data_IF_695756612417
#
_entry.id   IF_695756612417
#
_cell.length_a   1.000
_cell.length_b   1.000
_cell.length_c   1.000
_cell.angle_alpha   90.00
_cell.angle_beta   90.00
_cell.angle_gamma   90.00
#
_symmetry.space_group_name_H-M   'P 1'
#
loop_
_entity.id
_entity.type
_entity.pdbx_description
1 polymer ?
#
# COMPACT_ATOMS: atom_id res chain seq x y z
N UNK A 1 26.50 -18.25 26.17
CA UNK A 1 27.57 -18.75 27.02
C UNK A 1 27.83 -20.15 26.88
N UNK A 2 28.70 -20.46 26.99
CA UNK A 2 28.92 -21.79 26.51
C UNK A 2 28.43 -22.87 27.96
N UNK A 3 27.14 -23.81 27.96
CA UNK A 3 27.00 -24.32 29.40
C UNK A 3 27.37 -25.74 29.30
N UNK A 4 27.77 -26.39 28.23
CA UNK A 4 28.00 -27.80 28.57
C UNK A 4 29.38 -28.18 27.48
N UNK A 5 30.61 -28.38 27.79
CA UNK A 5 32.03 -28.88 27.05
C UNK A 5 32.01 -29.89 26.26
N UNK A 6 31.04 -31.03 27.21
CA UNK A 6 31.01 -32.36 27.02
C UNK A 6 29.69 -32.47 25.81
N UNK A 7 28.86 -31.68 25.75
CA UNK A 7 27.79 -31.25 24.68
C UNK A 7 28.54 -31.23 23.22
N UNK A 8 30.09 -30.65 23.40
CA UNK A 8 31.15 -29.62 22.04
C UNK A 8 31.74 -31.25 21.67
N UNK A 9 32.45 -31.46 22.82
CA UNK A 9 33.08 -33.07 22.55
C UNK A 9 32.10 -34.13 21.46
N UNK A 10 31.17 -34.45 21.80
CA UNK A 10 29.93 -35.01 21.66
C UNK A 10 29.45 -34.35 19.72
N UNK A 11 30.02 -32.76 19.41
CA UNK A 11 29.69 -32.34 18.14
C UNK A 11 27.97 -31.99 18.43
N UNK A 12 27.63 -32.10 19.24
CA UNK A 12 26.41 -31.12 19.70
C UNK A 12 26.40 -29.80 19.89
N UNK A 13 27.19 -28.78 19.21
CA UNK A 13 27.79 -27.35 19.85
C UNK A 13 26.06 -26.90 19.70
N UNK A 14 24.92 -27.06 18.99
CA UNK A 14 23.96 -26.37 19.07
C UNK A 14 23.26 -26.75 20.58
N UNK A 15 23.50 -27.50 21.51
CA UNK A 15 22.71 -28.01 22.65
C UNK A 15 23.76 -27.37 23.97
N UNK A 16 25.34 -26.68 23.61
CA UNK A 16 26.09 -26.54 24.12
C UNK A 16 26.28 -24.56 24.41
N UNK A 17 25.55 -24.18 23.21
CA UNK A 17 25.15 -22.78 23.15
C UNK A 17 23.96 -22.22 23.39
N UNK A 18 23.64 -22.38 24.93
CA UNK A 18 22.27 -21.41 25.45
C UNK A 18 22.06 -20.06 25.26
N UNK A 19 21.27 -20.15 24.11
CA UNK A 19 20.83 -18.36 23.29
C UNK A 19 20.30 -18.19 24.72
N UNK A 20 20.73 -16.75 24.89
CA UNK A 20 20.39 -15.96 26.03
C UNK A 20 19.06 -15.45 25.66
N UNK A 21 18.40 -15.54 26.92
CA UNK A 21 16.85 -15.06 27.40
C UNK A 21 16.52 -13.32 26.64
N UNK A 22 15.77 -13.03 25.85
CA UNK A 22 15.37 -11.92 25.50
C UNK A 22 15.73 -10.82 26.74
N UNK A 23 16.29 -9.39 26.88
CA UNK A 23 15.76 -8.52 27.64
C UNK A 23 14.54 -7.94 27.82
N UNK A 24 14.07 -7.39 29.14
CA UNK A 24 12.80 -6.85 28.98
C UNK A 24 12.85 -5.76 28.52
N UNK A 25 11.31 -5.77 27.69
CA UNK A 25 11.03 -4.55 26.58
C UNK A 25 11.44 -3.31 26.82
N UNK A 26 11.52 -2.99 28.34
CA UNK A 26 11.77 -1.63 28.46
C UNK A 26 13.29 -1.53 28.30
N UNK A 27 13.72 -2.27 28.98
CA UNK A 27 15.33 -2.45 28.67
C UNK A 27 15.98 -2.45 27.31
N UNK A 28 15.19 -2.96 26.45
CA UNK A 28 15.39 -2.79 24.69
C UNK A 28 14.93 -1.90 24.31
N UNK A 29 13.67 -1.37 25.04
CA UNK A 29 13.42 0.20 24.44
C UNK A 29 14.44 1.59 24.63
N UNK A 30 14.94 1.42 25.85
CA UNK A 30 16.02 2.15 26.27
C UNK A 30 17.12 2.21 25.23
N UNK A 31 17.38 0.73 24.92
CA UNK A 31 18.57 0.63 24.04
C UNK A 31 18.07 1.62 22.34
N UNK A 32 16.94 1.06 21.78
CA UNK A 32 16.80 1.51 20.58
C UNK A 32 16.65 3.32 20.86
N UNK A 33 16.22 3.89 21.81
CA UNK A 33 16.28 4.99 22.06
C UNK A 33 17.41 5.91 21.80
N UNK A 34 18.23 4.96 22.44
CA UNK A 34 19.33 5.80 22.92
C UNK A 34 20.48 5.78 21.53
N UNK A 35 20.47 4.61 20.44
CA UNK A 35 20.88 4.53 19.50
C UNK A 35 19.68 4.69 18.25
N UNK A 36 19.71 5.95 18.31
CA UNK A 36 18.36 6.29 16.75
C UNK A 36 18.99 6.37 15.53
N UNK A 37 20.11 5.94 15.50
CA UNK A 37 20.43 6.13 14.16
C UNK A 37 20.67 4.71 13.64
N UNK A 38 20.58 3.56 14.33
CA UNK A 38 20.35 1.97 14.47
C UNK A 38 18.59 1.61 14.64
N UNK A 39 17.88 2.10 14.98
CA UNK A 39 16.93 1.81 15.20
C UNK A 39 16.18 0.27 14.61
N UNK A 40 16.20 0.48 13.65
CA UNK A 40 15.30 -0.79 12.65
C UNK A 40 16.23 -1.72 12.73
N UNK A 41 17.38 -1.97 12.69
CA UNK A 41 18.54 -3.33 13.08
C UNK A 41 18.07 -3.67 14.36
N UNK A 42 18.29 -2.65 15.53
CA UNK A 42 17.81 -2.87 16.73
C UNK A 42 16.92 -3.83 17.19
N UNK A 43 15.48 -3.07 16.47
CA UNK A 43 14.73 -4.11 16.75
C UNK A 43 14.49 -4.99 15.57
N UNK A 44 15.08 -5.64 14.64
CA UNK A 44 15.05 -6.96 13.78
C UNK A 44 15.73 -7.99 15.09
N UNK A 45 16.95 -7.63 15.51
CA UNK A 45 17.84 -7.70 16.47
C UNK A 45 16.58 -8.26 17.64
N UNK A 46 15.79 -7.84 18.00
CA UNK A 46 15.26 -7.77 19.40
C UNK A 46 14.01 -8.53 18.67
N UNK A 47 13.71 -8.66 17.55
CA UNK A 47 12.75 -9.44 17.16
C UNK A 47 13.21 -10.95 16.88
N UNK A 48 14.40 -11.13 16.13
CA UNK A 48 15.27 -12.43 15.94
C UNK A 48 15.58 -13.10 16.94
N UNK A 49 16.05 -12.44 18.37
CA UNK A 49 16.61 -13.06 19.31
C UNK A 49 15.57 -13.80 20.23
N UNK A 50 13.88 -12.93 20.35
CA UNK A 50 13.15 -13.63 20.88
C UNK A 50 12.68 -14.93 20.21
N UNK A 51 12.52 -14.89 18.79
CA UNK A 51 12.62 -16.04 18.03
C UNK A 51 12.81 -17.10 17.94
N UNK A 52 14.63 -16.96 18.01
CA UNK A 52 15.74 -18.09 18.15
C UNK A 52 15.73 -18.23 19.84
N UNK A 53 15.62 -17.73 20.63
CA UNK A 53 15.56 -18.39 21.82
C UNK A 53 14.19 -18.98 22.37
N UNK A 54 13.00 -19.26 21.63
CA UNK A 54 11.62 -19.69 22.03
C UNK A 54 12.20 -21.15 21.12
N UNK A 55 12.83 -20.85 20.22
CA UNK A 55 13.29 -22.22 18.92
C UNK A 55 14.16 -22.87 19.76
N UNK A 56 14.72 -21.95 20.38
CA UNK A 56 16.00 -23.15 21.53
C UNK A 56 15.24 -23.40 22.87
N UNK A 57 14.19 -23.63 22.94
CA UNK A 57 13.96 -24.13 24.12
C UNK A 57 13.46 -25.49 24.21
N UNK A 58 13.30 -26.53 25.31
CA UNK A 58 13.12 -27.96 25.20
C UNK A 58 11.51 -28.45 25.96
N UNK A 59 10.74 -28.65 25.38
CA UNK A 59 10.61 -28.66 23.73
C UNK A 59 10.84 -27.38 23.08
N UNK A 60 10.89 -27.65 22.04
CA UNK A 60 11.27 -26.24 21.04
C UNK A 60 9.56 -25.52 20.67
N UNK A 61 9.36 -24.26 20.72
CA UNK A 61 8.39 -23.94 20.41
C UNK A 61 7.85 -23.74 18.98
N UNK A 62 6.36 -24.18 18.64
CA UNK A 62 6.49 -24.44 16.97
C UNK A 62 5.95 -22.72 16.96
N UNK A 63 5.55 -22.40 15.43
CA UNK A 63 5.46 -21.13 14.65
C UNK A 63 4.26 -20.30 15.44
N UNK A 64 3.64 -20.77 15.75
CA UNK A 64 2.08 -20.24 16.33
C UNK A 64 2.64 -20.09 17.73
N UNK A 65 3.56 -20.60 18.52
CA UNK A 65 3.74 -20.17 19.77
C UNK A 65 4.65 -19.07 19.43
N UNK A 66 5.71 -19.01 18.81
CA UNK A 66 7.01 -17.92 18.33
C UNK A 66 5.98 -16.51 18.21
N UNK A 67 5.17 -16.89 17.17
CA UNK A 67 4.24 -15.83 16.10
C UNK A 67 3.51 -15.09 17.77
N UNK A 68 2.86 -15.41 18.42
CA UNK A 68 1.87 -15.27 19.79
C UNK A 68 2.82 -14.68 20.80
N UNK A 69 4.33 -15.33 21.09
CA UNK A 69 5.46 -14.30 21.71
C UNK A 69 5.68 -13.19 20.79
N UNK A 70 6.26 -13.03 19.56
CA UNK A 70 6.36 -11.95 18.99
C UNK A 70 5.39 -11.00 19.07
N UNK A 71 4.28 -11.35 18.63
CA UNK A 71 2.95 -10.00 18.98
C UNK A 71 2.72 -9.46 20.27
N UNK A 72 3.06 -10.17 21.21
CA UNK A 72 3.03 -9.45 22.48
C UNK A 72 4.43 -8.80 22.89
N UNK A 73 5.69 -9.38 22.24
CA UNK A 73 6.48 -8.32 22.13
C UNK A 73 6.68 -7.10 21.22
N UNK A 74 5.84 -7.19 20.70
CA UNK A 74 5.76 -6.01 19.74
C UNK A 74 4.47 -4.44 20.39
N UNK A 75 3.83 -5.35 20.98
CA UNK A 75 2.84 -4.49 21.94
C UNK A 75 3.31 -3.80 22.66
N UNK A 76 4.61 -4.69 23.71
CA UNK A 76 4.84 -4.24 24.95
C UNK A 76 6.22 -3.07 23.96
N UNK A 77 6.92 -3.57 23.06
CA UNK A 77 7.89 -2.43 22.62
C UNK A 77 6.49 -0.82 21.93
N UNK A 78 5.55 -1.05 21.58
CA UNK A 78 5.11 0.17 21.31
C UNK A 78 4.39 0.42 21.91
N UNK A 79 4.37 0.21 23.35
CA UNK A 79 4.18 0.61 24.44
C UNK A 79 5.34 1.18 25.20
N UNK A 80 6.29 1.08 24.81
CA UNK A 80 7.86 1.43 25.39
C UNK A 80 8.23 2.81 24.93
N UNK A 81 8.23 2.06 23.39
CA UNK A 81 8.52 3.27 22.61
C UNK A 81 8.12 4.45 22.03
N UNK A 82 8.69 5.65 21.43
CA UNK A 82 8.21 6.85 21.18
C UNK A 82 7.06 6.64 19.83
N UNK A 83 5.74 7.23 19.44
CA UNK A 83 4.89 6.65 18.78
C UNK A 83 5.68 6.75 17.19
N UNK A 84 6.09 8.17 17.16
CA UNK A 84 7.23 7.73 15.56
C UNK A 84 8.43 6.47 15.42
N UNK A 85 8.60 5.55 16.22
CA UNK A 85 9.11 4.38 15.85
C UNK A 85 8.14 3.52 15.67
N UNK A 86 7.03 3.94 15.71
CA UNK A 86 5.39 2.47 15.41
C UNK A 86 5.18 2.10 14.21
N UNK A 87 6.23 2.68 13.27
CA UNK A 87 6.02 1.96 11.34
C UNK A 87 7.16 1.14 12.08
N UNK A 88 8.18 1.68 12.36
CA UNK A 88 9.66 0.69 12.33
C UNK A 88 9.60 -0.29 13.41
N UNK A 89 8.96 -0.39 14.09
CA UNK A 89 8.47 -1.89 15.25
C UNK A 89 7.34 -2.54 13.89
N UNK A 90 6.74 -2.13 13.44
CA UNK A 90 5.75 -3.11 12.49
C UNK A 90 6.58 -3.66 11.05
N UNK A 91 7.44 -2.80 10.55
CA UNK A 91 8.30 -3.18 9.80
C UNK A 91 9.63 -4.47 10.47
N UNK A 92 9.55 -4.27 11.45
CA UNK A 92 11.01 -4.86 12.01
C UNK A 92 10.03 -6.66 11.99
N UNK A 93 8.90 -6.63 12.81
CA UNK A 93 8.36 -7.50 13.44
C UNK A 93 7.84 -8.22 11.83
N UNK A 94 7.24 -7.55 10.71
CA UNK A 94 7.19 -7.93 9.77
C UNK A 94 8.49 -8.93 8.71
N UNK A 95 9.60 -8.14 8.97
CA UNK A 95 10.56 -8.38 8.30
C UNK A 95 10.84 -10.31 9.32
N UNK A 96 10.85 -10.17 10.51
CA UNK A 96 11.50 -11.39 11.35
C UNK A 96 10.11 -12.51 11.18
N UNK A 97 8.45 -12.26 10.97
CA UNK A 97 8.05 -13.08 10.40
C UNK A 97 8.03 -13.98 8.97
N UNK A 98 8.82 -12.96 8.23
CA UNK A 98 9.07 -13.59 6.99
C UNK A 98 10.17 -14.55 7.04
N UNK A 99 10.81 -13.85 8.13
CA UNK A 99 12.37 -14.81 7.93
C UNK A 99 12.75 -15.60 8.79
N UNK A 100 11.91 -15.19 9.88
CA UNK A 100 12.43 -16.71 11.28
C UNK A 100 10.84 -17.40 10.82
N UNK A 101 10.31 -17.16 10.39
CA UNK A 101 8.46 -17.92 10.20
C UNK A 101 8.10 -18.07 9.37
N UNK A 102 9.17 -18.26 7.92
CA UNK A 102 8.45 -18.10 6.43
C UNK A 102 7.08 -17.77 6.32
N UNK A 103 6.15 -17.08 7.24
CA UNK A 103 5.04 -16.08 6.72
C UNK A 103 4.66 -16.31 5.39
N UNK A 104 3.74 -17.22 5.17
CA UNK A 104 2.47 -17.26 3.72
C UNK A 104 2.17 -15.63 3.14
N UNK A 105 2.36 -15.63 2.14
CA UNK A 105 1.82 -13.80 1.48
C UNK A 105 0.44 -14.48 0.30
N UNK A 106 -0.44 -13.09 0.37
CA UNK A 106 -0.91 -13.20 -0.62
C UNK A 106 -0.89 -13.87 -1.99
N UNK A 107 0.70 -13.28 -2.00
CA UNK A 107 1.90 -13.65 -3.65
C UNK A 107 2.59 -14.24 -3.00
N UNK A 108 3.06 -15.21 -4.06
CA UNK A 108 4.65 -16.11 -3.60
C UNK A 108 5.77 -15.81 -4.45
N UNK A 109 5.39 -14.65 -5.20
CA UNK A 109 6.35 -14.05 -5.88
C UNK A 109 6.49 -12.42 -6.01
N UNK A 110 7.44 -11.61 -6.54
CA UNK A 110 7.45 -10.31 -6.69
C UNK A 110 6.17 -10.12 -8.05
N UNK A 111 5.94 -9.09 -8.22
CA UNK A 111 5.78 -8.42 -9.60
C UNK A 111 5.80 -8.34 -10.57
N UNK A 112 7.26 -7.86 -10.95
CA UNK A 112 7.58 -7.24 -11.91
C UNK A 112 9.07 -8.74 -12.97
N UNK A 113 9.97 -8.80 -11.36
CA UNK A 113 10.89 -9.70 -11.69
C UNK A 113 10.60 -11.35 -11.48
N UNK A 114 9.09 -11.79 -10.66
CA UNK A 114 9.04 -13.14 -10.58
C UNK A 114 9.71 -13.74 -9.52
N UNK A 115 10.85 -13.06 -8.80
CA UNK A 115 11.44 -13.84 -8.04
C UNK A 115 10.46 -14.03 -6.76
N UNK A 116 11.35 -15.15 -5.91
CA UNK A 116 10.04 -15.25 -4.50
C UNK A 116 10.33 -14.35 -3.65
N UNK A 117 9.06 -14.35 -2.67
CA UNK A 117 9.05 -12.91 -1.70
C UNK A 117 10.39 -12.84 -0.58
N UNK A 118 11.12 -14.44 -0.55
CA UNK A 118 12.05 -14.31 0.47
C UNK A 118 13.41 -13.94 -0.27
N UNK A 119 13.65 -13.54 -1.72
CA UNK A 119 14.48 -12.86 -1.84
C UNK A 119 14.40 -11.57 -2.07
N UNK A 120 13.97 -11.47 -1.20
CA UNK A 120 13.56 -9.33 -1.67
C UNK A 120 14.64 -8.83 -0.03
N UNK A 121 15.85 -7.86 -0.36
CA UNK A 121 16.30 -7.57 0.41
C UNK A 121 15.53 -6.65 1.66
N UNK A 122 15.72 -6.53 3.36
CA UNK A 122 15.26 -6.20 4.19
C UNK A 122 14.99 -4.56 4.18
N UNK A 123 15.77 -4.09 3.46
CA UNK A 123 15.84 -2.36 3.26
C UNK A 123 14.54 -2.62 1.79
N UNK A 124 14.19 -3.14 1.19
CA UNK A 124 12.96 -3.15 -0.04
C UNK A 124 11.82 -3.75 0.56
N UNK A 125 12.17 -4.56 1.43
CA UNK A 125 10.76 -5.69 1.83
C UNK A 125 9.82 -4.12 2.70
N UNK A 126 8.53 -4.52 2.07
CA UNK A 126 7.36 -4.22 2.25
C UNK A 126 6.28 -5.25 2.69
N UNK A 127 5.18 -4.98 3.77
CA UNK A 127 4.01 -5.97 3.62
C UNK A 127 2.61 -4.63 3.77
N UNK A 128 1.84 -4.69 2.99
CA UNK A 128 0.33 -4.28 3.02
C UNK A 128 -0.97 -4.96 4.04
N UNK A 129 -1.84 -4.23 4.74
CA UNK A 129 -2.87 -5.00 5.15
C UNK A 129 -3.52 -6.12 4.73
N UNK A 130 -3.37 -5.86 3.69
CA UNK A 130 -4.23 -7.45 2.66
C UNK A 130 -3.13 -8.42 2.34
N UNK A 131 -2.15 -8.20 3.24
CA UNK A 131 -0.95 -9.35 3.25
C UNK A 131 -0.33 -9.60 1.89
N UNK A 132 -0.62 -8.75 0.95
CA UNK A 132 1.10 -8.67 -0.05
C UNK A 132 2.26 -8.40 0.32
N UNK A 133 3.17 -9.13 0.12
CA UNK A 133 3.95 -8.53 0.51
C UNK A 133 5.11 -8.10 -1.20
N UNK A 134 5.50 -6.81 -0.95
CA UNK A 134 6.16 -5.78 -1.83
C UNK A 134 7.83 -5.95 -2.10
N UNK A 135 8.21 -5.84 -3.03
CA UNK A 135 9.35 -4.83 -3.37
C UNK A 135 9.51 -3.71 -3.13
N UNK A 136 9.68 -3.13 -2.50
CA UNK A 136 9.13 -0.92 -2.46
C UNK A 136 9.66 -0.36 -4.03
N UNK A 137 10.46 -0.99 -5.05
CA UNK A 137 11.09 -0.46 -5.91
C UNK A 137 9.56 -1.07 -7.08
N UNK A 138 9.58 -1.83 -7.24
CA UNK A 138 8.63 -2.25 -8.05
C UNK A 138 7.24 -1.72 -7.87
N UNK A 139 7.04 -1.88 -6.15
CA UNK A 139 5.89 -1.25 -5.82
C UNK A 139 5.84 0.52 -6.48
N UNK A 140 6.63 0.94 -6.08
CA UNK A 140 6.96 2.65 -6.39
C UNK A 140 7.01 2.51 -8.16
N UNK A 141 7.62 2.12 -8.52
CA UNK A 141 7.55 2.09 -9.85
C UNK A 141 5.84 1.86 -10.29
N UNK A 142 5.58 0.65 -10.15
CA UNK A 142 3.81 1.02 -10.31
C UNK A 142 3.34 1.87 -10.12
N UNK A 143 3.42 2.33 -9.04
CA UNK A 143 1.94 3.36 -8.48
C UNK A 143 2.52 4.64 -9.29
N UNK A 144 4.11 5.23 -9.51
CA UNK A 144 4.23 6.00 -10.60
C UNK A 144 3.63 6.25 -12.09
N UNK A 145 3.87 5.05 -12.25
CA UNK A 145 3.60 4.58 -13.58
C UNK A 145 1.92 4.78 -14.22
N UNK A 146 1.28 4.29 -12.83
CA UNK A 146 -0.35 4.83 -12.89
C UNK A 146 -0.82 6.04 -12.12
N UNK A 147 0.24 7.17 -12.66
CA UNK A 147 0.10 8.51 -11.90
C UNK A 147 0.01 8.80 -10.44
N UNK A 148 0.42 8.20 -9.68
CA UNK A 148 0.05 7.92 -8.32
C UNK A 148 -0.99 7.40 -8.01
N UNK A 149 -2.03 6.91 -8.45
CA UNK A 149 -3.15 6.13 -7.80
C UNK A 149 -2.87 5.38 -6.98
N UNK A 150 -2.82 5.21 -5.70
CA UNK A 150 -2.48 4.40 -4.23
C UNK A 150 -3.38 3.08 -4.33
N UNK A 151 -3.35 2.40 -5.39
CA UNK A 151 -4.10 1.12 -5.90
C UNK A 151 -3.42 0.21 -5.79
N UNK A 152 -3.15 -1.06 -5.09
CA UNK A 152 -2.72 -2.23 -5.12
C UNK A 152 -2.70 -3.06 -6.61
N UNK A 153 -1.46 -2.77 -7.25
CA UNK A 153 -1.00 -3.55 -8.90
C UNK A 153 -1.75 -4.79 -9.03
N UNK A 154 -1.64 -5.88 -7.52
CA UNK A 154 -1.84 -6.85 -7.44
C UNK A 154 -3.21 -7.60 -7.17
N UNK A 155 -3.88 -6.85 -6.25
CA UNK A 155 -5.41 -7.24 -6.05
C UNK A 155 -6.09 -6.15 -6.33
N UNK A 156 -6.01 -4.88 -7.20
CA UNK A 156 -7.03 -4.21 -7.58
C UNK A 156 -7.46 -3.06 -6.62
N UNK A 157 -7.11 -3.23 -5.34
CA UNK A 157 -8.20 -2.59 -3.95
C UNK A 157 -7.63 -1.57 -3.73
N UNK A 158 -7.86 -0.63 -3.23
CA UNK A 158 -7.24 0.71 -2.66
C UNK A 158 -6.11 0.30 -1.39
N UNK A 159 -5.13 0.86 -1.58
CA UNK A 159 -4.35 1.18 -0.29
C UNK A 159 -5.31 1.69 0.58
N UNK A 160 -4.80 1.15 2.19
CA UNK A 160 -5.55 2.16 3.48
C UNK A 160 -4.61 3.18 3.57
N UNK A 161 -5.26 3.79 4.39
CA UNK A 161 -4.64 5.21 4.57
C UNK A 161 -3.35 4.91 5.17
N UNK A 162 -3.43 4.13 6.29
CA UNK A 162 -1.73 3.55 6.76
C UNK A 162 -1.01 2.83 5.73
N UNK A 163 -1.52 2.20 5.04
CA UNK A 163 -0.47 1.46 3.89
C UNK A 163 0.20 3.31 2.92
N UNK A 164 -0.75 3.81 2.92
CA UNK A 164 -0.35 4.77 2.04
C UNK A 164 0.60 5.65 2.75
N UNK A 165 0.51 5.96 4.13
CA UNK A 165 1.62 6.46 5.02
C UNK A 165 2.97 6.01 5.13
N UNK A 166 2.50 4.64 5.06
CA UNK A 166 4.10 3.85 5.56
C UNK A 166 4.38 3.71 3.92
N UNK A 167 3.76 3.48 3.18
CA UNK A 167 4.74 3.55 1.48
C UNK A 167 4.77 4.79 1.06
N UNK A 168 4.81 5.94 1.94
CA UNK A 168 5.06 7.18 1.80
C UNK A 168 6.08 7.31 2.90
N UNK A 169 6.50 7.02 3.91
CA UNK A 169 7.48 6.93 4.65
C UNK A 169 8.73 6.21 4.71
N UNK A 170 8.80 5.02 3.36
CA UNK A 170 9.39 4.05 3.22
C UNK A 170 11.10 4.81 1.98
N UNK A 171 11.81 4.37 2.50
CA UNK A 171 13.21 5.72 1.35
C UNK A 171 12.99 5.65 0.06
N UNK A 172 12.49 4.34 -0.03
CA UNK A 172 12.26 4.10 -1.84
C UNK A 172 10.66 4.44 -2.11
N UNK A 173 9.92 5.19 -1.37
CA UNK A 173 9.12 5.02 -1.51
C UNK A 173 8.11 6.88 -1.34
N UNK A 174 9.47 7.61 -0.43
CA UNK A 174 9.31 9.36 -0.60
C UNK A 174 9.03 9.50 -1.65
N UNK A 175 9.73 9.48 -3.06
CA UNK A 175 9.63 9.77 -4.08
C UNK A 175 8.37 9.85 -5.05
N UNK A 176 7.34 9.22 -3.93
CA UNK A 176 5.93 9.76 -4.49
C UNK A 176 5.42 10.53 -4.06
N UNK A 177 5.56 11.05 -3.08
CA UNK A 177 4.96 11.95 -2.07
C UNK A 177 4.71 13.55 -3.30
N UNK A 178 6.00 13.99 -4.30
CA UNK A 178 5.54 15.23 -4.70
C UNK A 178 3.96 14.95 -5.85
N UNK A 179 4.23 13.50 -6.13
CA UNK A 179 2.75 13.28 -6.94
C UNK A 179 1.83 13.17 -6.22
N UNK A 180 1.63 12.86 -5.43
CA UNK A 180 0.67 12.39 -3.82
C UNK A 180 -0.06 14.43 -3.59
N UNK A 181 0.78 15.07 -3.85
CA UNK A 181 0.68 16.66 -3.13
C UNK A 181 0.17 17.11 -5.21
N UNK A 182 0.34 16.66 -5.75
CA UNK A 182 -0.13 16.92 -7.00
C UNK A 182 -1.04 16.58 -7.43
N UNK A 183 -1.77 15.22 -6.79
CA UNK A 183 -2.72 14.61 -6.93
C UNK A 183 -4.05 15.41 -6.39
N UNK A 184 -3.49 16.02 -5.01
CA UNK A 184 -4.30 16.57 -3.65
C UNK A 184 -4.84 17.62 -4.50
N UNK A 185 -3.55 18.34 -4.92
CA UNK A 185 -4.13 19.87 -5.68
C UNK A 185 -4.92 20.03 -6.59
N UNK A 186 -5.07 18.73 -7.83
CA UNK A 186 -5.80 19.08 -8.89
C UNK A 186 -7.12 18.64 -8.38
N UNK A 187 -7.05 17.82 -7.32
CA UNK A 187 -8.57 17.68 -6.87
C UNK A 187 -9.36 18.57 -6.40
N UNK A 188 -8.30 19.56 -5.78
CA UNK A 188 -8.65 21.07 -5.11
C UNK A 188 -8.92 21.97 -6.56
N UNK A 189 -8.76 21.55 -7.63
CA UNK A 189 -9.02 22.45 -8.95
C UNK A 189 -10.13 22.70 -9.69
N UNK A 190 -11.33 21.39 -9.35
CA UNK A 190 -12.77 21.64 -10.16
C UNK A 190 -13.23 22.90 -9.19
N UNK A 191 -14.38 23.82 -9.80
CA UNK A 191 -15.25 24.25 -9.12
C UNK A 191 -16.27 23.28 -8.82
N UNK A 192 -17.26 23.65 -7.97
CA UNK A 192 -18.28 23.32 -7.73
C UNK A 192 -19.45 23.00 -9.19
N UNK A 193 -19.33 23.87 -9.64
CA UNK A 193 -20.08 24.02 -11.33
C UNK A 193 -19.53 22.83 -12.23
N UNK A 194 -18.14 22.74 -12.40
CA UNK A 194 -17.39 21.41 -12.96
C UNK A 194 -17.97 20.07 -12.40
N UNK A 195 -18.20 19.83 -11.25
CA UNK A 195 -18.59 18.61 -10.31
C UNK A 195 -20.05 18.46 -10.57
N UNK A 196 -20.82 19.07 -10.47
CA UNK A 196 -22.13 19.33 -11.36
C UNK A 196 -22.37 19.06 -12.62
N UNK A 197 -21.89 19.68 -13.54
CA UNK A 197 -21.53 19.23 -15.20
C UNK A 197 -21.05 17.91 -15.46
N UNK A 198 -20.08 16.82 -14.81
CA UNK A 198 -19.68 16.06 -14.36
C UNK A 198 -20.50 14.78 -13.51
N UNK A 199 -21.25 15.12 -12.98
CA UNK A 199 -22.38 14.17 -12.26
C UNK A 199 -23.94 14.25 -13.31
N UNK A 200 -23.75 15.07 -14.06
CA UNK A 200 -25.23 15.67 -15.42
C UNK A 200 -25.02 14.93 -16.20
N UNK A 201 -23.60 14.64 -16.88
CA UNK A 201 -23.40 13.91 -17.87
C UNK A 201 -23.25 12.03 -17.55
N UNK A 202 -22.77 11.98 -16.18
CA UNK A 202 -22.48 10.78 -15.84
C UNK A 202 -23.73 10.25 -15.56
N UNK A 203 -25.13 11.13 -15.08
CA UNK A 203 -26.27 10.63 -15.34
C UNK A 203 -27.20 10.30 -16.68
N UNK A 204 -26.78 10.95 -17.74
CA UNK A 204 -27.28 11.03 -18.40
C UNK A 204 -26.65 9.61 -19.19
N UNK A 205 -25.74 9.52 -19.42
CA UNK A 205 -24.95 8.29 -20.17
C UNK A 205 -25.45 7.23 -19.16
N UNK A 206 -25.59 7.10 -17.77
CA UNK A 206 -25.75 5.65 -17.84
C UNK A 206 -27.51 5.74 -17.94
N UNK A 207 -28.45 6.38 -17.91
CA UNK A 207 -29.79 6.71 -18.21
C UNK A 207 -29.90 5.95 -19.91
N UNK A 208 -28.96 6.20 -20.34
CA UNK A 208 -29.32 5.97 -21.80
C UNK A 208 -29.58 4.83 -22.32
N UNK A 209 -30.57 4.74 -23.04
CA UNK A 209 -31.51 3.77 -23.64
C UNK A 209 -32.29 3.73 -24.93
N UNK A 210 -31.80 4.87 -25.71
CA UNK A 210 -32.21 4.89 -27.06
C UNK A 210 -30.84 4.12 -27.78
N UNK A 211 -31.72 3.74 -28.99
CA UNK A 211 -31.28 2.97 -29.98
C UNK A 211 -30.10 3.83 -31.01
N UNK A 212 -30.35 5.77 -30.99
CA UNK A 212 -29.24 6.28 -31.84
C UNK A 212 -28.54 6.76 -30.62
N UNK A 213 -28.37 6.09 -29.35
CA UNK A 213 -27.81 7.20 -27.77
C UNK A 213 -27.67 8.75 -28.25
N UNK A 214 -28.92 9.49 -28.87
CA UNK A 214 -28.76 10.70 -29.41
C UNK A 214 -28.45 11.98 -28.13
N UNK A 215 -29.23 11.41 -27.14
CA UNK A 215 -29.31 12.21 -25.86
C UNK A 215 -27.99 12.14 -25.11
N UNK A 216 -26.83 10.98 -25.22
CA UNK A 216 -25.63 10.78 -24.58
C UNK A 216 -24.77 11.86 -25.46
N UNK A 217 -24.87 11.56 -26.99
CA UNK A 217 -24.08 12.11 -28.32
C UNK A 217 -24.09 13.49 -27.08
N UNK A 218 -25.52 14.25 -28.11
CA UNK A 218 -25.62 15.67 -27.35
C UNK A 218 -25.06 16.47 -26.02
N UNK A 219 -25.15 15.78 -24.95
CA UNK A 219 -24.30 15.96 -23.41
C UNK A 219 -23.06 15.39 -23.20
N UNK A 220 -22.41 14.80 -24.69
CA UNK A 220 -21.16 15.16 -24.58
C UNK A 220 -20.27 16.23 -25.32
N UNK A 221 -20.95 16.37 -26.22
CA UNK A 221 -21.07 17.44 -27.74
C UNK A 221 -21.08 18.77 -26.07
N UNK A 222 -21.77 19.18 -25.26
CA UNK A 222 -22.14 19.90 -24.41
C UNK A 222 -21.10 20.06 -23.34
N UNK A 223 -20.98 18.83 -23.09
CA UNK A 223 -19.94 18.99 -21.50
C UNK A 223 -18.49 19.56 -22.67
N UNK A 224 -18.22 18.77 -23.57
CA UNK A 224 -17.07 19.19 -24.54
C UNK A 224 -16.91 20.51 -24.51
N UNK A 225 -17.97 21.39 -24.87
CA UNK A 225 -18.40 22.74 -25.25
C UNK A 225 -17.89 23.66 -23.80
N UNK A 226 -18.53 23.13 -22.92
CA UNK A 226 -18.36 23.61 -21.52
C UNK A 226 -16.75 23.55 -21.12
N UNK A 227 -16.59 22.55 -21.35
CA UNK A 227 -14.77 22.30 -21.06
C UNK A 227 -13.76 23.54 -21.70
N UNK A 228 -14.39 23.69 -23.22
CA UNK A 228 -13.58 24.70 -23.55
C UNK A 228 -13.44 26.61 -23.03
N UNK A 229 -14.09 26.13 -21.98
CA UNK A 229 -14.48 27.47 -21.66
C UNK A 229 -13.79 27.51 -20.15
N UNK A 230 -13.52 26.51 -19.94
CA UNK A 230 -12.73 26.61 -18.23
C UNK A 230 -11.32 26.88 -18.46
N UNK A 231 -10.65 27.70 -17.40
CA UNK A 231 -9.57 28.26 -17.07
C UNK A 231 -8.49 27.48 -16.74
N UNK A 232 -7.19 27.25 -17.39
CA UNK A 232 -6.24 26.41 -17.86
C UNK A 232 -6.13 25.91 -16.91
N UNK A 233 -5.72 25.56 -15.58
CA UNK A 233 -5.30 24.92 -14.54
C UNK A 233 -6.80 24.25 -14.22
N UNK A 234 -7.79 24.17 -13.93
CA UNK A 234 -8.87 23.58 -13.85
C UNK A 234 -9.05 22.22 -15.63
N UNK A 235 -8.93 23.05 -16.60
CA UNK A 235 -8.61 22.05 -17.86
C UNK A 235 -7.67 20.75 -17.36
N UNK A 236 -6.40 21.53 -16.80
CA UNK A 236 -5.39 20.79 -17.00
C UNK A 236 -5.88 19.53 -15.73
N UNK A 237 -6.63 19.62 -14.67
CA UNK A 237 -6.96 19.27 -13.38
C UNK A 237 -8.02 17.87 -14.00
N UNK A 238 -8.88 18.33 -15.17
CA UNK A 238 -9.84 17.34 -15.59
C UNK A 238 -9.23 16.55 -16.62
N UNK A 239 -8.13 17.28 -17.32
CA UNK A 239 -7.08 15.90 -18.34
C UNK A 239 -5.83 14.87 -17.62
N UNK A 240 -5.31 15.77 -16.36
CA UNK A 240 -4.40 14.70 -15.65
C UNK A 240 -4.55 14.30 -14.53
N UNK A 241 -5.67 14.75 -13.51
CA UNK A 241 -6.43 14.09 -12.22
C UNK A 241 -6.67 12.42 -12.36
N UNK A 242 -5.79 11.44 -12.62
CA UNK A 242 -6.21 10.32 -12.21
C UNK A 242 -6.96 9.88 -10.98
N UNK A 243 -8.56 9.42 -11.05
CA UNK A 243 -9.56 8.98 -10.24
C UNK A 243 -9.89 7.75 -10.05
N UNK A 244 -9.44 6.97 -8.97
CA UNK A 244 -9.68 5.94 -9.00
C UNK A 244 -11.29 5.37 -8.77
N UNK A 245 -11.45 4.45 -9.41
CA UNK A 245 -13.03 4.19 -9.37
C UNK A 245 -13.00 2.06 -9.95
N UNK A 246 -14.24 1.98 -9.53
CA UNK A 246 -14.52 0.59 -10.72
C UNK A 246 -15.57 0.67 -10.71
N UNK A 247 -15.78 -0.84 -11.79
CA UNK A 247 -16.88 -0.92 -12.85
C UNK A 247 -17.81 -0.80 -12.09
N UNK A 248 -19.48 -0.87 -11.63
CA UNK A 248 -20.43 -1.13 -10.80
C UNK A 248 -21.13 -2.81 -11.28
N UNK A 249 -20.77 -2.79 -12.75
CA UNK A 249 -21.46 -4.08 -13.33
C UNK A 249 -20.25 -5.18 -13.09
N UNK A 250 -18.98 -5.24 -13.33
CA UNK A 250 -18.01 -6.07 -13.29
C UNK A 250 -17.12 -6.03 -12.22
N UNK A 251 -17.00 -4.83 -11.21
CA UNK A 251 -15.78 -5.03 -10.33
C UNK A 251 -14.46 -4.27 -10.98
N UNK A 252 -14.16 -4.50 -11.91
CA UNK A 252 -13.07 -3.82 -12.40
C UNK A 252 -12.50 -2.06 -12.26
N UNK A 253 -11.60 -2.52 -11.84
CA UNK A 253 -11.04 -1.21 -11.29
C UNK A 253 -10.32 -0.47 -12.78
N UNK A 254 -10.86 0.94 -12.58
CA UNK A 254 -10.14 1.83 -13.60
C UNK A 254 -9.52 3.20 -12.76
N UNK A 255 -8.92 3.72 -13.20
CA UNK A 255 -7.56 4.52 -12.57
C UNK A 255 -8.06 5.95 -14.10
N UNK A 256 -8.85 6.83 -14.43
CA UNK A 256 -9.28 7.31 -15.48
C UNK A 256 -9.05 8.71 -15.08
N UNK A 257 -9.35 9.81 -15.87
CA UNK A 257 -9.30 11.13 -16.06
C UNK A 257 -10.47 11.23 -16.81
N UNK A 258 -11.29 12.28 -15.94
CA UNK A 258 -12.39 12.97 -16.93
C UNK A 258 -12.12 13.29 -18.20
N UNK A 259 -11.06 13.84 -18.57
CA UNK A 259 -11.13 14.25 -20.01
C UNK A 259 -10.75 12.68 -20.97
N UNK A 260 -9.91 11.91 -20.27
CA UNK A 260 -9.88 10.64 -21.64
C UNK A 260 -11.31 9.92 -21.70
N UNK A 261 -11.70 9.71 -20.66
CA UNK A 261 -13.25 8.96 -20.71
C UNK A 261 -14.30 9.51 -21.56
N UNK A 262 -14.32 10.79 -21.25
CA UNK A 262 -15.05 11.58 -22.16
C UNK A 262 -14.71 11.59 -23.42
N UNK A 263 -13.78 11.64 -24.24
CA UNK A 263 -13.33 11.18 -25.02
C UNK A 263 -13.49 9.65 -26.26
N UNK A 264 -13.10 8.99 -24.81
CA UNK A 264 -13.22 7.48 -25.42
C UNK A 264 -14.55 7.07 -25.38
N UNK A 265 -15.66 8.00 -25.01
CA UNK A 265 -16.75 7.92 -25.12
C UNK A 265 -17.51 8.55 -26.48
N UNK A 266 -17.19 9.86 -26.85
CA UNK A 266 -16.92 10.46 -28.28
C UNK A 266 -16.60 9.59 -29.36
N UNK A 267 -15.71 9.17 -29.19
CA UNK A 267 -14.78 7.99 -30.10
C UNK A 267 -15.80 6.75 -30.28
N UNK A 268 -16.39 6.58 -28.96
CA UNK A 268 -16.99 5.28 -29.13
C UNK A 268 -16.49 3.83 -28.61
N UNK A 269 -15.16 4.12 -28.03
CA UNK A 269 -14.16 3.17 -27.93
C UNK A 269 -14.42 2.68 -26.62
N UNK A 270 -15.21 3.18 -25.72
CA UNK A 270 -15.92 2.44 -24.71
C UNK A 270 -17.47 3.13 -25.08
N UNK A 271 -17.97 1.87 -23.84
CA UNK A 271 -19.56 2.12 -23.60
C UNK A 271 -20.13 3.13 -22.91
N UNK A 272 -21.45 3.81 -23.03
CA UNK A 272 -21.73 4.99 -22.24
C UNK A 272 -21.85 4.91 -20.99
N UNK A 273 -22.55 3.88 -20.57
CA UNK A 273 -22.99 3.50 -19.42
C UNK A 273 -21.41 2.87 -18.64
N UNK A 274 -20.34 2.52 -19.08
CA UNK A 274 -18.84 2.43 -18.62
C UNK A 274 -18.26 3.70 -18.10
N UNK A 275 -18.84 4.60 -19.02
CA UNK A 275 -18.09 6.19 -18.94
C UNK A 275 -18.97 6.78 -17.82
N UNK A 276 -20.55 6.38 -18.03
CA UNK A 276 -21.30 7.07 -16.82
C UNK A 276 -21.12 6.98 -15.29
N UNK A 277 -20.92 5.49 -15.39
CA UNK A 277 -20.64 5.24 -14.10
C UNK A 277 -19.35 5.19 -13.32
N UNK A 278 -18.38 5.45 -14.16
CA UNK A 278 -17.00 6.20 -13.75
C UNK A 278 -17.43 7.67 -13.62
N UNK A 279 -18.23 8.53 -14.07
CA UNK A 279 -18.15 10.15 -13.89
C UNK A 279 -19.09 10.36 -13.13
N UNK A 280 -20.00 9.59 -12.14
CA UNK A 280 -20.68 9.30 -11.33
C UNK A 280 -19.83 9.11 -10.03
N UNK A 281 -19.06 8.06 -10.06
CA UNK A 281 -17.97 7.84 -8.76
C UNK A 281 -16.89 9.24 -8.81
N UNK A 282 -16.54 9.88 -9.90
CA UNK A 282 -15.83 10.56 -10.21
C UNK A 282 -16.31 12.22 -9.19
N UNK A 283 -17.26 12.29 -9.21
CA UNK A 283 -18.32 12.97 -9.19
C UNK A 283 -18.53 13.28 -7.56
N UNK A 284 -19.23 12.08 -6.97
CA UNK A 284 -18.52 11.43 -5.48
C UNK A 284 -17.56 11.94 -5.47
N UNK A 285 -16.60 11.48 -5.31
CA UNK A 285 -15.37 11.50 -4.83
C UNK A 285 -14.66 13.18 -4.87
N UNK A 286 -15.02 13.61 -6.48
CA UNK A 286 -14.88 15.68 -6.32
C UNK A 286 -15.98 16.14 -5.06
N UNK A 287 -16.74 15.42 -5.02
CA UNK A 287 -17.78 16.37 -4.23
C UNK A 287 -17.62 16.14 -2.56
N UNK A 288 -16.60 15.51 -2.20
CA UNK A 288 -15.70 14.81 -0.92
C UNK A 288 -15.38 16.01 0.03
N UNK A 289 -14.42 17.02 -0.34
CA UNK A 289 -14.08 17.90 -0.13
C UNK A 289 -14.19 18.73 0.86
#
# INVERSE_FOLDING_TARGET
MVNNLELIAEGRVNSAVSTAEPRSAREAARDIVANRNRNEVLLCEDFEMVAQWMKSRNPPADGDAIRARLVKRRTLLQAALPTSLSGAVSKAFATVERECLQKQYANSTTMTTLEPIASIPRDAFFVSEDNYAWDMEELVQALACNGGVMRNPLSRDLFSNADIEAILDHPMGRQLRPMQEAQHRMQHGFRPSTVAWISKLGSILLNEQSSDAASSRAAIDEFLAYMATLPAAERQAVDALKIAASDGHTGQAYDYTVGDSVRDAKMNTTCFHKVGDFLAQAASYLGRR
#
